data_IF_562151656974
#
_entry.id   IF_562151656974
#
_cell.length_a   1.000
_cell.length_b   1.000
_cell.length_c   1.000
_cell.angle_alpha   90.00
_cell.angle_beta   90.00
_cell.angle_gamma   90.00
#
_symmetry.space_group_name_H-M   'P 1'
#
loop_
_entity.id
_entity.type
_entity.pdbx_description
1 polymer ?
#
# COMPACT_ATOMS: atom_id res chain seq x y z
N UNK A 1 -17.44 -3.89 -16.48
CA UNK A 1 -17.73 -4.60 -14.67
C UNK A 1 -17.02 -3.88 -13.66
N UNK A 2 -17.53 -4.18 -12.49
CA UNK A 2 -16.82 -3.66 -11.16
C UNK A 2 -16.34 -4.92 -10.24
N UNK A 3 -14.83 -4.49 -9.61
CA UNK A 3 -13.97 -5.55 -9.04
C UNK A 3 -14.66 -4.93 -7.30
N UNK A 4 -14.56 -5.79 -5.97
CA UNK A 4 -14.62 -5.13 -5.34
C UNK A 4 -13.29 -5.38 -4.15
N UNK A 5 -12.05 -6.00 -4.71
CA UNK A 5 -11.10 -5.95 -4.53
C UNK A 5 -9.82 -6.10 -5.88
N UNK A 6 -8.77 -6.06 -5.34
CA UNK A 6 -7.31 -5.93 -5.89
C UNK A 6 -6.71 -7.12 -6.69
N UNK A 7 -7.19 -8.08 -6.43
CA UNK A 7 -6.52 -9.32 -7.04
C UNK A 7 -7.19 -9.74 -8.29
N UNK A 8 -8.87 -9.88 -8.72
CA UNK A 8 -9.46 -9.87 -9.64
C UNK A 8 -9.23 -9.48 -10.84
N UNK A 9 -9.30 -8.29 -10.85
CA UNK A 9 -8.87 -7.19 -12.08
C UNK A 9 -7.31 -7.77 -12.62
N UNK A 10 -6.23 -8.25 -12.03
CA UNK A 10 -5.44 -8.63 -12.62
C UNK A 10 -5.77 -10.07 -13.38
N UNK A 11 -6.24 -11.22 -12.76
CA UNK A 11 -6.65 -12.04 -12.88
C UNK A 11 -7.72 -12.21 -14.39
N UNK A 12 -8.86 -11.03 -14.31
CA UNK A 12 -9.72 -11.15 -15.68
C UNK A 12 -8.87 -10.71 -16.29
N UNK A 13 -7.89 -9.89 -16.71
CA UNK A 13 -7.19 -9.30 -17.85
C UNK A 13 -5.94 -10.44 -18.47
N UNK A 14 -5.35 -11.02 -17.28
CA UNK A 14 -4.94 -12.23 -17.91
C UNK A 14 -5.45 -13.55 -18.68
N UNK A 15 -6.85 -13.57 -17.77
CA UNK A 15 -7.47 -14.74 -18.77
C UNK A 15 -8.10 -13.97 -20.17
N UNK A 16 -8.64 -12.79 -20.21
CA UNK A 16 -8.97 -12.11 -21.16
C UNK A 16 -10.42 -11.64 -20.91
N UNK A 17 -10.53 -11.87 -20.17
CA UNK A 17 -12.19 -11.41 -19.83
C UNK A 17 -12.64 -9.91 -19.71
N UNK A 18 -11.18 -9.10 -19.91
CA UNK A 18 -11.51 -7.70 -19.53
C UNK A 18 -10.02 -7.24 -20.38
N UNK A 19 -10.15 -6.47 -22.12
CA UNK A 19 -9.07 -5.95 -22.53
C UNK A 19 -8.09 -5.13 -21.53
N UNK A 20 -8.58 -4.30 -20.30
CA UNK A 20 -7.84 -3.48 -19.43
C UNK A 20 -8.52 -2.88 -18.55
N UNK A 21 -7.85 -2.94 -17.32
CA UNK A 21 -7.77 -2.59 -16.27
C UNK A 21 -6.87 -1.00 -15.94
N UNK A 22 -7.40 -0.40 -14.78
CA UNK A 22 -6.90 1.20 -14.22
C UNK A 22 -7.22 1.26 -12.89
N UNK A 23 -6.86 0.22 -12.07
CA UNK A 23 -7.14 0.32 -10.57
C UNK A 23 -5.66 0.57 -9.90
N UNK A 24 -4.72 -0.32 -10.53
CA UNK A 24 -3.54 -0.05 -9.59
C UNK A 24 -2.44 0.72 -10.00
N UNK A 25 -0.72 0.63 -8.85
CA UNK A 25 0.26 1.57 -9.58
C UNK A 25 1.37 0.14 -9.93
N UNK A 26 1.99 1.04 -10.21
CA UNK A 26 3.53 0.11 -10.99
C UNK A 26 4.05 -0.65 -9.59
N UNK A 27 4.25 -0.39 -8.64
CA UNK A 27 4.66 -1.41 -7.54
C UNK A 27 3.81 -2.79 -7.71
N UNK A 28 2.90 -2.29 -7.57
CA UNK A 28 1.63 -3.15 -7.04
C UNK A 28 1.40 -4.53 -8.49
N UNK A 29 1.54 -3.81 -9.83
CA UNK A 29 1.81 -4.53 -10.67
C UNK A 29 3.25 -5.22 -11.01
N UNK A 30 3.96 -4.92 -10.83
CA UNK A 30 5.72 -5.55 -10.50
C UNK A 30 5.17 -6.54 -10.03
N UNK A 31 4.96 -6.51 -8.58
CA UNK A 31 4.64 -7.23 -7.22
C UNK A 31 3.22 -9.00 -7.77
N UNK A 32 2.33 -8.02 -8.59
CA UNK A 32 1.94 -9.27 -9.31
C UNK A 32 2.10 -10.00 -9.81
N UNK A 33 3.51 -9.63 -11.14
CA UNK A 33 3.89 -10.16 -12.59
C UNK A 33 5.08 -11.18 -11.60
N UNK A 34 5.55 -10.59 -10.56
CA UNK A 34 6.37 -11.70 -9.69
C UNK A 34 5.83 -12.57 -9.15
N UNK A 35 4.78 -12.53 -8.72
CA UNK A 35 3.91 -13.70 -7.91
C UNK A 35 3.17 -14.57 -8.14
N UNK A 36 2.67 -14.01 -9.46
CA UNK A 36 1.48 -14.80 -10.46
C UNK A 36 2.13 -15.49 -11.66
N UNK A 37 3.17 -14.78 -11.94
CA UNK A 37 3.61 -15.12 -13.24
C UNK A 37 2.81 -14.44 -14.64
N UNK A 38 1.85 -13.37 -14.59
CA UNK A 38 1.31 -12.73 -15.31
C UNK A 38 2.03 -12.09 -16.09
N UNK A 39 1.40 -11.79 -17.15
CA UNK A 39 2.40 -11.19 -18.96
C UNK A 39 1.68 -10.14 -19.04
N UNK A 40 1.21 -9.11 -18.35
CA UNK A 40 1.07 -7.62 -18.18
C UNK A 40 1.93 -6.47 -18.05
N UNK A 41 1.63 -5.20 -18.57
CA UNK A 41 2.20 -4.45 -18.93
C UNK A 41 0.87 -3.48 -18.92
N UNK A 42 2.02 -2.10 -18.40
CA UNK A 42 1.78 -0.66 -18.03
C UNK A 42 1.35 -0.25 -19.32
N UNK A 43 0.41 0.45 -19.77
CA UNK A 43 0.16 1.14 -21.46
C UNK A 43 0.44 2.23 -20.87
N UNK A 44 0.24 3.15 -19.88
CA UNK A 44 0.30 4.68 -19.88
C UNK A 44 -0.18 4.99 -17.82
N UNK A 45 0.09 5.90 -17.65
CA UNK A 45 -0.28 6.81 -16.26
C UNK A 45 -1.30 7.18 -16.42
N UNK A 46 -2.44 6.99 -15.41
CA UNK A 46 -3.76 8.23 -15.75
C UNK A 46 -3.24 9.21 -14.53
N UNK A 47 -3.93 8.86 -12.86
CA UNK A 47 -4.31 9.73 -11.90
C UNK A 47 -2.88 9.25 -10.93
N UNK A 48 -2.60 9.60 -9.94
CA UNK A 48 -1.90 9.93 -8.91
C UNK A 48 -3.14 10.09 -7.24
N UNK A 49 -3.32 9.59 -6.50
CA UNK A 49 -4.12 9.33 -5.68
C UNK A 49 -3.16 9.09 -4.40
N UNK A 50 -3.39 10.20 -3.85
CA UNK A 50 -2.11 10.54 -2.28
C UNK A 50 -3.02 9.39 -1.17
N UNK A 51 -1.79 8.95 -0.54
CA UNK A 51 -2.40 8.49 0.28
C UNK A 51 -2.31 9.34 1.88
N UNK A 52 -3.25 8.75 2.54
CA UNK A 52 -3.62 9.90 3.85
C UNK A 52 -4.25 8.45 5.37
N UNK A 53 -3.82 9.32 6.31
CA UNK A 53 -4.45 8.66 7.61
C UNK A 53 -5.65 9.00 7.54
N UNK A 54 -6.81 8.51 8.62
CA UNK A 54 -7.96 8.66 8.44
C UNK A 54 -8.33 8.50 9.76
N UNK A 55 -9.64 9.25 10.84
CA UNK A 55 -9.85 9.18 11.90
C UNK A 55 -11.31 9.13 12.50
N UNK A 56 -11.90 8.51 12.63
CA UNK A 56 -13.23 9.07 13.77
C UNK A 56 -13.03 9.01 15.20
N UNK A 57 -11.65 9.16 15.73
CA UNK A 57 -11.52 9.84 16.82
C UNK A 57 -10.86 10.91 17.02
N UNK A 58 -9.81 11.16 16.59
CA UNK A 58 -8.97 12.35 16.62
C UNK A 58 -8.96 12.60 15.65
N UNK A 59 -8.65 14.09 15.81
CA UNK A 59 -8.79 15.01 14.60
C UNK A 59 -6.98 15.48 14.24
N UNK A 60 -6.28 15.53 15.32
CA UNK A 60 -4.92 15.87 14.85
C UNK A 60 -4.10 14.35 14.91
N UNK A 61 -3.08 14.51 14.97
CA UNK A 61 -1.99 13.21 15.51
C UNK A 61 -1.22 13.50 16.68
N UNK A 62 -1.56 14.64 17.52
CA UNK A 62 -1.16 15.30 18.89
C UNK A 62 -1.41 14.63 19.44
N UNK A 63 -3.18 14.33 19.37
CA UNK A 63 -4.08 13.20 20.17
C UNK A 63 -3.70 11.78 20.03
N UNK A 64 -3.26 11.52 19.37
CA UNK A 64 -2.58 9.82 19.81
C UNK A 64 -2.19 9.53 20.97
N UNK A 65 -2.79 8.74 21.84
CA UNK A 65 -2.16 8.09 23.25
C UNK A 65 -1.09 7.39 22.82
N UNK A 66 -0.47 6.59 23.89
CA UNK A 66 0.33 5.87 23.94
C UNK A 66 -0.85 4.61 23.65
N UNK A 67 -0.05 3.41 23.19
CA UNK A 67 -0.71 1.82 22.56
C UNK A 67 -2.14 2.00 21.73
N UNK A 68 -2.54 3.55 21.36
CA UNK A 68 -3.37 3.69 19.68
C UNK A 68 -3.28 3.05 18.71
N UNK A 69 -3.75 2.17 18.39
CA UNK A 69 -3.91 0.95 17.05
C UNK A 69 -4.00 1.66 16.07
N UNK A 70 -3.19 1.55 14.90
CA UNK A 70 -2.94 1.85 13.71
C UNK A 70 -3.80 1.30 12.08
N UNK A 71 -4.51 0.71 11.98
CA UNK A 71 -4.89 -0.03 11.25
C UNK A 71 -3.99 -0.04 9.67
N UNK A 72 -3.19 -0.50 9.04
CA UNK A 72 -2.60 -0.25 7.86
C UNK A 72 -2.65 -1.45 6.80
N UNK A 73 -2.87 -1.40 5.45
CA UNK A 73 -2.90 -2.49 4.34
C UNK A 73 -2.40 -3.52 4.19
N UNK A 74 -2.87 -4.85 3.97
CA UNK A 74 -1.88 -5.80 4.39
C UNK A 74 -1.59 -6.68 3.13
N UNK A 75 -1.40 -5.98 2.15
CA UNK A 75 -0.96 -6.22 1.08
C UNK A 75 0.61 -5.24 0.78
N UNK A 76 1.50 -6.31 0.28
CA UNK A 76 3.08 -5.91 0.80
C UNK A 76 3.92 -4.50 -0.09
N UNK A 77 3.22 -4.06 -1.04
CA UNK A 77 3.18 -3.06 -1.38
C UNK A 77 2.28 -1.61 -1.07
N UNK A 78 1.51 -1.74 -0.77
CA UNK A 78 0.53 -0.84 0.08
C UNK A 78 0.75 -0.56 1.52
N UNK A 79 0.85 -2.02 1.96
CA UNK A 79 1.86 -1.69 3.68
C UNK A 79 2.96 -0.89 3.74
N UNK A 80 3.84 -1.43 2.72
CA UNK A 80 5.60 -0.98 2.41
C UNK A 80 4.78 0.76 2.61
N UNK A 81 4.10 1.11 1.46
CA UNK A 81 3.96 2.97 1.09
C UNK A 81 2.92 3.33 2.68
N UNK A 82 2.56 2.53 3.03
CA UNK A 82 1.74 3.10 4.38
C UNK A 82 2.89 3.22 6.04
N UNK A 83 3.77 1.98 5.87
CA UNK A 83 4.79 2.54 6.56
C UNK A 83 6.18 3.39 6.18
N UNK A 84 6.49 3.53 5.44
CA UNK A 84 7.18 5.06 4.69
C UNK A 84 6.00 6.23 4.69
N UNK A 85 5.67 6.18 5.03
CA UNK A 85 4.24 7.47 5.45
C UNK A 85 4.50 7.88 6.91
N UNK A 86 3.81 6.70 7.58
CA UNK A 86 3.90 7.00 9.02
C UNK A 86 5.24 7.34 9.65
N UNK A 87 6.28 6.64 8.89
CA UNK A 87 8.21 7.40 9.61
C UNK A 87 7.91 8.61 9.04
N UNK A 88 7.67 9.49 7.76
CA UNK A 88 7.33 10.36 7.56
C UNK A 88 7.12 11.90 8.12
N UNK A 89 5.87 11.19 8.89
CA UNK A 89 5.19 11.78 10.11
C UNK A 89 6.04 11.59 11.96
N UNK A 90 7.26 10.67 11.39
CA UNK A 90 7.71 10.82 12.49
C UNK A 90 6.93 9.84 13.51
N UNK A 91 5.86 9.01 13.49
CA UNK A 91 5.14 7.61 14.36
C UNK A 91 5.96 6.59 14.08
N UNK A 92 6.80 6.34 13.74
CA UNK A 92 7.29 4.83 13.49
C UNK A 92 9.25 5.40 12.78
N UNK A 93 10.12 4.49 13.04
CA UNK A 93 11.19 4.48 12.84
C UNK A 93 11.34 2.91 12.12
N UNK A 94 11.94 3.17 11.06
CA UNK A 94 12.01 1.84 10.12
C UNK A 94 13.59 1.58 10.34
N UNK A 95 13.95 0.48 9.82
CA UNK A 95 15.46 0.39 9.43
C UNK A 95 15.63 1.16 8.23
N UNK A 96 17.20 1.60 8.24
CA UNK A 96 17.60 2.14 6.75
C UNK A 96 17.78 1.38 5.43
N UNK A 97 17.94 1.47 4.51
CA UNK A 97 17.96 0.75 3.28
C UNK A 97 17.03 -0.44 2.91
N UNK A 98 15.91 -0.35 3.62
CA UNK A 98 14.33 -0.77 3.37
C UNK A 98 13.77 -1.27 2.23
N UNK A 99 13.78 0.46 1.51
CA UNK A 99 13.75 0.69 -0.09
C UNK A 99 12.26 0.73 -0.01
N UNK A 100 11.13 0.11 -0.96
CA UNK A 100 9.68 0.24 -0.77
C UNK A 100 8.99 -0.31 -0.21
N UNK A 101 9.62 -1.73 0.14
CA UNK A 101 8.61 -2.95 0.82
C UNK A 101 9.31 -2.94 2.33
N UNK A 102 9.05 -2.16 2.89
CA UNK A 102 9.53 -2.30 4.77
C UNK A 102 7.91 -3.76 5.04
N UNK A 103 8.25 -4.00 6.05
CA UNK A 103 7.32 -4.48 6.87
C UNK A 103 7.41 -4.55 8.14
N UNK A 104 6.39 -4.44 8.67
CA UNK A 104 6.45 -4.42 10.65
C UNK A 104 7.59 -5.12 11.10
N UNK A 105 8.04 -5.86 11.02
CA UNK A 105 9.34 -6.48 11.01
C UNK A 105 11.17 -5.55 11.20
N UNK A 106 10.70 -4.30 9.85
CA UNK A 106 11.49 -3.64 10.20
C UNK A 106 11.17 -2.69 10.43
N UNK A 107 10.41 -2.04 11.64
CA UNK A 107 9.77 -1.11 12.71
C UNK A 107 11.07 -1.25 13.63
N UNK A 108 12.28 -0.17 14.41
CA UNK A 108 13.13 0.00 14.90
C UNK A 108 12.49 0.96 16.29
N UNK A 109 12.03 1.77 15.89
CA UNK A 109 11.50 2.75 16.99
C UNK A 109 9.89 2.89 16.60
N UNK A 110 9.23 2.55 17.59
CA UNK A 110 7.37 2.80 17.56
C UNK A 110 7.09 3.77 19.39
N UNK A 111 7.34 4.72 19.09
CA UNK A 111 6.70 5.63 20.61
C UNK A 111 5.59 5.64 21.11
N UNK A 112 4.47 5.63 20.14
CA UNK A 112 2.98 6.02 20.43
C UNK A 112 1.84 4.98 19.94
N UNK A 113 2.19 3.80 19.12
CA UNK A 113 1.45 3.00 18.16
C UNK A 113 1.93 1.85 18.21
#
# INVERSE_FOLDING_TARGET
MTFNDYVLPNEALSKGDIDANAFQHKPYLDQQIKDRGYKLVSVGKTFVYPIAGYSKKIKSLDELKDGSQVAVPNDPTNLGRSLLLLQKVGLIKLKDGVGLLPTSLDIVENPKI
#
